data_IF_695430251267
#
_entry.id   IF_695430251267
#
_cell.length_a   1.000
_cell.length_b   1.000
_cell.length_c   1.000
_cell.angle_alpha   90.00
_cell.angle_beta   90.00
_cell.angle_gamma   90.00
#
_symmetry.space_group_name_H-M   'P 1'
#
loop_
_entity.id
_entity.type
_entity.pdbx_description
1 polymer ?
#
# COMPACT_ATOMS: atom_id res chain seq x y z
N UNK A 1 3.23 -9.32 -20.93
CA UNK A 1 3.76 -7.64 -20.86
C UNK A 1 5.33 -7.46 -21.32
N UNK A 2 5.31 -5.94 -21.76
CA UNK A 2 6.48 -6.15 -22.46
C UNK A 2 7.76 -4.92 -21.99
N UNK A 3 8.75 -4.69 -21.97
CA UNK A 3 9.49 -3.85 -21.53
C UNK A 3 9.18 -2.55 -22.41
N UNK A 4 8.50 -1.21 -21.70
CA UNK A 4 8.23 -0.02 -22.72
C UNK A 4 6.56 -0.40 -22.35
N UNK A 5 5.98 -1.09 -21.94
CA UNK A 5 4.44 -1.00 -21.87
C UNK A 5 4.12 0.30 -20.60
N UNK A 6 3.18 0.74 -20.66
CA UNK A 6 2.65 1.68 -19.54
C UNK A 6 1.58 0.79 -19.09
N UNK A 7 1.85 0.85 -17.33
CA UNK A 7 0.88 0.33 -16.51
C UNK A 7 0.19 0.67 -15.36
N UNK A 8 -1.15 0.74 -14.95
CA UNK A 8 -1.39 1.13 -13.43
C UNK A 8 -1.64 -0.24 -12.34
N UNK A 9 -1.27 -0.11 -11.60
CA UNK A 9 -1.31 -0.97 -10.61
C UNK A 9 -2.20 -0.23 -9.56
N UNK A 10 -3.64 -0.14 -8.72
CA UNK A 10 -4.06 0.39 -8.45
C UNK A 10 -3.71 2.26 -7.97
N UNK A 11 -3.27 2.97 -7.45
CA UNK A 11 -2.86 4.03 -7.21
C UNK A 11 -1.56 4.42 -7.89
N UNK A 12 -1.12 3.69 -8.55
CA UNK A 12 0.68 3.83 -9.07
C UNK A 12 0.54 3.61 -10.34
N UNK A 13 1.38 3.88 -11.29
CA UNK A 13 1.46 4.49 -12.73
C UNK A 13 2.86 3.85 -13.29
N UNK A 14 3.06 3.76 -13.74
CA UNK A 14 4.45 4.14 -15.00
C UNK A 14 4.57 3.24 -15.99
N UNK A 15 5.52 3.69 -16.66
CA UNK A 15 5.92 2.44 -17.90
C UNK A 15 6.93 1.72 -17.26
N UNK A 16 7.27 0.16 -17.80
CA UNK A 16 7.67 -0.73 -17.24
C UNK A 16 9.62 -0.14 -18.44
N UNK A 17 10.10 -0.04 -16.86
CA UNK A 17 11.41 0.24 -17.73
C UNK A 17 12.30 -0.96 -17.70
N UNK A 18 12.07 -2.01 -16.87
CA UNK A 18 12.79 -3.09 -16.61
C UNK A 18 12.27 -3.97 -15.89
N UNK A 19 12.34 -5.37 -16.52
CA UNK A 19 11.82 -6.48 -16.15
C UNK A 19 12.48 -7.51 -15.32
N UNK A 20 12.39 -7.87 -14.34
CA UNK A 20 13.92 -9.26 -13.62
C UNK A 20 12.81 -10.35 -13.32
N UNK A 21 13.15 -11.60 -13.45
CA UNK A 21 12.59 -12.94 -13.60
C UNK A 21 13.16 -13.13 -12.18
N UNK A 22 12.74 -14.11 -11.54
CA UNK A 22 12.73 -14.74 -10.30
C UNK A 22 14.27 -15.04 -9.75
N UNK A 23 14.87 -15.16 -11.00
CA UNK A 23 16.24 -15.50 -11.29
C UNK A 23 17.30 -14.08 -10.96
N UNK A 24 16.90 -12.86 -11.08
CA UNK A 24 17.06 -11.74 -11.21
C UNK A 24 18.04 -11.31 -12.42
N UNK A 25 17.53 -11.85 -13.23
CA UNK A 25 18.07 -11.67 -14.83
C UNK A 25 16.53 -11.20 -15.33
N UNK A 26 17.09 -10.00 -16.31
CA UNK A 26 16.30 -9.27 -17.57
C UNK A 26 15.99 -9.31 -18.20
N UNK A 27 14.41 -9.75 -18.02
CA UNK A 27 13.51 -10.54 -19.38
C UNK A 27 13.31 -9.63 -19.77
N UNK A 28 12.76 -9.46 -21.25
CA UNK A 28 12.26 -8.62 -22.16
C UNK A 28 11.16 -8.64 -22.34
N UNK A 29 10.00 -9.42 -22.30
CA UNK A 29 8.60 -9.94 -22.23
C UNK A 29 8.35 -10.92 -20.93
N UNK A 30 7.02 -10.77 -20.48
CA UNK A 30 6.56 -11.67 -19.62
C UNK A 30 5.06 -12.31 -20.36
N UNK A 31 5.54 -13.33 -20.40
CA UNK A 31 4.15 -14.44 -20.52
C UNK A 31 3.05 -14.67 -19.29
N UNK A 32 1.93 -15.18 -19.52
CA UNK A 32 1.46 -15.92 -18.41
C UNK A 32 1.50 -17.06 -17.99
N UNK A 33 1.31 -16.57 -16.44
CA UNK A 33 1.81 -17.32 -15.78
C UNK A 33 3.39 -17.23 -14.99
N UNK A 34 4.20 -16.51 -15.63
CA UNK A 34 5.43 -15.69 -15.17
C UNK A 34 5.75 -14.89 -14.13
N UNK A 35 6.02 -14.87 -13.21
CA UNK A 35 6.39 -13.67 -11.83
C UNK A 35 7.42 -13.00 -12.43
N UNK A 36 7.46 -11.46 -12.56
CA UNK A 36 8.25 -11.19 -13.08
C UNK A 36 8.10 -9.05 -12.02
N UNK A 37 9.42 -8.82 -11.87
CA UNK A 37 9.61 -7.93 -11.10
C UNK A 37 9.53 -6.40 -11.93
N UNK A 38 8.73 -5.57 -11.53
CA UNK A 38 8.84 -4.75 -12.55
C UNK A 38 9.47 -3.48 -11.96
N UNK A 39 9.92 -2.94 -12.90
CA UNK A 39 10.75 -1.46 -12.46
C UNK A 39 10.26 -0.53 -13.41
N UNK A 40 10.06 1.05 -12.74
CA UNK A 40 9.54 2.39 -12.76
C UNK A 40 8.05 2.98 -12.61
N UNK A 41 7.39 2.08 -11.76
CA UNK A 41 6.41 2.87 -11.59
C UNK A 41 6.56 3.82 -10.36
N UNK A 42 5.76 4.94 -10.52
CA UNK A 42 5.60 6.36 -9.59
C UNK A 42 6.02 5.48 -7.97
N UNK A 43 5.49 4.56 -7.72
CA UNK A 43 5.77 4.27 -5.72
C UNK A 43 5.76 2.77 -6.14
N UNK A 44 4.97 2.29 -4.58
CA UNK A 44 4.85 0.70 -4.24
C UNK A 44 3.36 0.63 -4.14
N UNK A 45 2.88 0.19 -5.44
CA UNK A 45 1.47 -0.71 -4.82
C UNK A 45 1.29 -1.57 -4.10
N UNK A 46 0.04 -1.48 -3.94
CA UNK A 46 -1.04 -2.68 -2.75
C UNK A 46 -0.74 -3.76 -3.27
N UNK A 47 -0.20 -4.66 -2.04
CA UNK A 47 -0.24 -6.54 -2.33
C UNK A 47 -1.72 -6.61 -2.65
N UNK A 48 -1.84 -7.53 -3.82
CA UNK A 48 -3.09 -7.92 -4.15
C UNK A 48 -3.60 -6.63 -5.28
N UNK A 49 -3.04 -5.79 -5.66
CA UNK A 49 -3.80 -5.03 -6.61
C UNK A 49 -3.53 -5.27 -8.26
N UNK A 50 -4.64 -5.38 -8.54
CA UNK A 50 -4.41 -5.52 -10.26
C UNK A 50 -3.69 -5.20 -11.23
N UNK A 51 -2.98 -5.46 -11.98
CA UNK A 51 -1.95 -4.39 -12.72
C UNK A 51 -2.37 -4.67 -14.51
N UNK A 52 -3.02 -3.29 -14.50
CA UNK A 52 -3.64 -3.41 -15.80
C UNK A 52 -2.72 -2.53 -16.86
N UNK A 53 -2.49 -3.05 -18.20
CA UNK A 53 -1.64 -2.67 -19.47
C UNK A 53 -2.49 -1.52 -20.10
N UNK A 54 -1.94 -0.07 -19.90
CA UNK A 54 -2.94 1.06 -20.86
C UNK A 54 -2.04 1.11 -22.17
N UNK A 55 -3.27 2.17 -23.00
CA UNK A 55 -2.28 2.56 -24.09
C UNK A 55 -1.66 3.85 -23.92
N UNK A 56 -1.90 5.03 -23.37
CA UNK A 56 -1.67 6.32 -22.93
C UNK A 56 -1.24 6.57 -21.51
N UNK A 57 -0.15 6.89 -21.26
CA UNK A 57 0.61 7.19 -19.73
C UNK A 57 -0.26 8.59 -19.55
N UNK A 58 -0.55 9.31 -20.18
CA UNK A 58 -1.39 10.24 -19.81
C UNK A 58 -2.98 10.27 -18.88
N UNK A 59 -3.58 9.07 -19.64
CA UNK A 59 -4.39 8.29 -18.99
C UNK A 59 -4.66 7.95 -17.92
N UNK A 60 -2.94 7.02 -17.74
CA UNK A 60 -2.80 5.82 -16.41
C UNK A 60 -2.79 7.01 -15.64
N UNK A 61 -1.82 8.27 -15.97
CA UNK A 61 -1.83 9.25 -14.71
C UNK A 61 -3.10 9.75 -14.12
N UNK A 62 -3.57 10.25 -15.12
CA UNK A 62 -5.51 10.59 -14.78
C UNK A 62 -6.50 9.70 -13.84
N UNK A 63 -5.73 8.72 -14.15
CA UNK A 63 -7.33 7.31 -13.71
C UNK A 63 -6.51 7.54 -11.71
N UNK A 64 -4.73 7.80 -11.58
CA UNK A 64 -4.32 6.64 -11.03
C UNK A 64 -4.52 8.35 -9.43
N UNK A 65 -4.21 9.36 -10.11
CA UNK A 65 -4.86 10.65 -9.18
C UNK A 65 -6.04 10.87 -9.16
N UNK A 66 -6.98 10.93 -10.22
CA UNK A 66 -8.55 10.67 -9.40
C UNK A 66 -8.47 9.54 -8.36
N UNK A 67 -7.96 8.36 -8.39
CA UNK A 67 -8.35 7.43 -7.51
C UNK A 67 -7.56 7.54 -5.99
N UNK A 68 -6.47 8.39 -6.12
CA UNK A 68 -5.79 8.54 -4.92
C UNK A 68 -6.36 9.97 -4.10
N UNK A 69 -7.04 11.01 -5.08
CA UNK A 69 -7.90 11.99 -4.59
C UNK A 69 -9.06 11.16 -3.77
N UNK A 70 -9.82 10.74 -4.66
CA UNK A 70 -10.57 9.77 -3.81
C UNK A 70 -10.67 9.09 -2.64
N UNK A 71 -9.70 8.19 -2.61
CA UNK A 71 -8.66 7.52 -1.02
C UNK A 71 -8.81 8.67 -0.17
N UNK A 72 -7.96 9.50 -0.73
CA UNK A 72 -7.71 10.93 0.47
C UNK A 72 -8.92 11.55 0.86
N UNK A 73 -10.11 11.75 0.22
CA UNK A 73 -11.37 12.51 0.64
C UNK A 73 -12.02 10.89 1.50
N UNK A 74 -12.23 9.68 1.28
CA UNK A 74 -12.55 8.67 1.94
C UNK A 74 -11.66 8.83 3.45
N UNK A 75 -10.45 8.79 3.33
CA UNK A 75 -9.98 8.78 4.62
C UNK A 75 -10.01 10.11 5.86
N UNK A 76 -10.07 11.31 5.16
CA UNK A 76 -10.40 12.36 5.68
C UNK A 76 -12.06 12.80 6.18
N UNK A 77 -13.29 11.49 5.82
CA UNK A 77 -14.04 11.49 6.22
C UNK A 77 -13.89 10.63 7.42
N UNK A 78 -13.56 9.87 7.59
CA UNK A 78 -12.91 9.01 8.85
C UNK A 78 -13.10 9.86 10.62
N UNK A 79 -13.99 9.92 11.21
CA UNK A 79 -14.33 10.75 12.58
C UNK A 79 -12.85 11.12 13.29
N UNK A 80 -12.18 12.28 13.04
CA UNK A 80 -11.11 12.17 14.08
C UNK A 80 -11.87 12.11 15.13
N UNK A 81 -10.85 10.95 15.80
CA UNK A 81 -11.32 10.63 17.65
C UNK A 81 -11.82 11.62 18.22
N UNK A 82 -13.12 11.69 18.41
CA UNK A 82 -13.77 12.74 18.86
C UNK A 82 -13.68 12.95 20.66
N UNK A 83 -13.34 14.47 20.79
CA UNK A 83 -12.93 15.04 22.31
C UNK A 83 -14.17 14.03 22.99
N UNK A 84 -15.19 13.35 22.84
CA UNK A 84 -16.00 13.12 23.56
C UNK A 84 -15.59 11.31 23.90
N UNK A 85 -14.63 10.78 22.72
CA UNK A 85 -14.42 9.37 22.75
C UNK A 85 -12.70 9.55 23.91
N UNK A 86 -12.23 10.43 23.79
CA UNK A 86 -10.88 11.08 24.27
C UNK A 86 -11.50 10.94 26.00
N UNK A 87 -12.54 11.74 25.87
CA UNK A 87 -12.82 12.02 27.70
C UNK A 87 -13.45 10.48 28.12
N UNK A 88 -14.47 9.57 27.46
CA UNK A 88 -14.03 8.42 27.73
C UNK A 88 -13.32 7.29 28.06
N UNK A 89 -12.02 7.55 27.45
CA UNK A 89 -10.82 6.88 27.53
C UNK A 89 -10.09 7.65 28.75
N UNK A 90 -10.27 8.43 29.01
CA UNK A 90 -9.72 8.90 30.49
C UNK A 90 -10.78 8.74 31.80
N UNK A 91 -11.94 8.37 31.69
CA UNK A 91 -12.71 8.01 32.60
C UNK A 91 -12.59 6.52 32.64
N UNK A 92 -12.39 6.07 31.78
CA UNK A 92 -11.99 4.30 31.92
C UNK A 92 -10.97 3.59 32.62
N UNK A 93 -10.32 4.44 33.34
CA UNK A 93 -8.67 4.26 33.59
C UNK A 93 -8.10 3.81 32.47
N UNK A 94 -7.25 4.79 33.03
CA UNK A 94 -5.72 4.77 31.75
C UNK A 94 -5.42 3.50 31.67
N UNK A 95 -5.99 3.17 30.38
CA UNK A 95 -4.99 1.75 28.87
C UNK A 95 -3.75 3.02 28.94
N UNK A 96 -2.35 2.10 29.27
CA UNK A 96 -1.63 2.46 28.92
C UNK A 96 -1.18 2.43 27.59
N UNK A 97 -0.62 3.22 26.44
CA UNK A 97 -0.68 3.22 25.78
C UNK A 97 0.96 3.24 24.65
N UNK A 98 1.54 1.94 24.29
CA UNK A 98 2.51 2.01 23.69
C UNK A 98 2.94 2.11 22.39
N UNK A 99 3.25 3.14 21.99
CA UNK A 99 3.24 3.92 20.61
C UNK A 99 4.82 3.51 19.90
N UNK A 100 4.70 2.84 18.88
CA UNK A 100 5.27 1.91 18.15
C UNK A 100 5.50 2.51 16.55
N UNK A 101 6.79 2.97 16.26
CA UNK A 101 7.14 3.83 15.24
C UNK A 101 8.10 1.79 13.95
N UNK A 102 6.65 1.06 13.37
CA UNK A 102 7.48 0.22 12.30
C UNK A 102 8.06 0.68 11.32
N UNK A 103 9.01 0.40 10.83
CA UNK A 103 9.61 0.71 9.81
C UNK A 103 10.21 -0.76 8.86
N UNK A 104 9.87 -1.15 7.77
CA UNK A 104 10.03 -2.87 7.05
C UNK A 104 10.21 -2.49 5.49
N UNK A 105 11.08 -3.44 4.99
CA UNK A 105 11.77 -3.88 3.53
C UNK A 105 10.42 -3.95 2.46
N UNK A 106 9.51 -4.17 3.10
CA UNK A 106 8.83 -5.03 2.10
C UNK A 106 7.25 -4.75 2.72
N UNK A 107 5.89 -4.46 1.87
CA UNK A 107 4.70 -4.12 2.58
C UNK A 107 3.95 -5.65 3.45
N UNK A 108 4.04 -6.21 3.39
CA UNK A 108 3.86 -7.77 3.67
C UNK A 108 4.45 -8.06 5.17
N UNK A 109 5.31 -7.60 5.02
CA UNK A 109 6.35 -7.91 6.74
C UNK A 109 5.62 -6.79 7.64
N UNK A 110 5.23 -5.96 6.93
CA UNK A 110 5.37 -4.55 7.87
C UNK A 110 3.54 -4.72 8.06
N UNK A 111 2.83 -5.16 7.61
CA UNK A 111 0.96 -5.83 7.54
C UNK A 111 0.92 -6.81 8.81
N UNK A 112 2.04 -8.06 8.60
CA UNK A 112 1.78 -9.14 9.49
C UNK A 112 2.50 -8.81 10.78
N UNK A 113 3.63 -7.98 10.61
CA UNK A 113 3.88 -7.46 12.41
C UNK A 113 2.93 -6.62 12.80
N UNK A 114 2.11 -5.39 12.04
CA UNK A 114 1.15 -5.03 12.87
C UNK A 114 0.08 -5.54 13.27
N UNK A 115 -0.64 -6.88 12.32
CA UNK A 115 -1.46 -7.75 13.16
C UNK A 115 -1.17 -8.16 14.38
N UNK A 116 -0.02 -8.64 14.16
CA UNK A 116 0.62 -9.46 15.82
C UNK A 116 0.73 -8.34 16.86
N UNK A 117 0.93 -7.46 16.75
CA UNK A 117 1.63 -6.20 17.52
C UNK A 117 0.16 -5.83 18.35
N UNK A 118 -0.95 -5.72 17.14
CA UNK A 118 -2.30 -5.55 17.71
C UNK A 118 -2.84 -6.62 18.67
N UNK A 119 -2.72 -7.97 18.07
CA UNK A 119 -3.04 -9.09 18.54
C UNK A 119 -2.83 -9.51 20.52
N UNK A 120 -1.20 -8.87 20.40
CA UNK A 120 -0.44 -8.76 21.54
C UNK A 120 -0.80 -7.50 22.54
N UNK A 121 -1.89 -6.64 22.43
CA UNK A 121 -2.42 -5.53 22.87
C UNK A 121 -3.09 -6.21 24.10
N UNK A 122 -3.42 -6.24 25.30
CA UNK A 122 -4.32 -6.08 26.51
C UNK A 122 -5.22 -4.79 26.85
N UNK A 123 -6.17 -5.28 28.11
CA UNK A 123 -7.34 -4.31 28.43
C UNK A 123 -6.16 -3.55 29.39
N UNK A 124 -4.87 -4.00 29.96
CA UNK A 124 -4.24 -2.86 30.54
C UNK A 124 -3.45 -1.89 29.64
N UNK A 125 -2.75 -2.51 28.50
CA UNK A 125 -1.67 -1.98 27.74
C UNK A 125 -2.01 -1.90 26.25
N UNK A 126 -2.41 -1.20 25.75
CA UNK A 126 -2.59 -0.96 23.98
C UNK A 126 -1.20 -0.69 23.43
N UNK A 127 -1.12 -1.71 22.43
CA UNK A 127 -0.16 -1.14 21.33
C UNK A 127 -0.54 -0.95 19.97
#
# INVERSE_FOLDING_TARGET
>A
LHKGDVVLSGLEHGRVRAMLNENGQSVGDAGPSIPVEVLGLSGTPKAGDEVIAVADERKAREIALFRQTKQREEQSKKPAISLDDISKQFEAGQTNILNVVLKADVQGSAEAIVDALTRLSTDEVRV
#
